data_IF_557698074325
#
_entry.id   IF_557698074325
#
_cell.length_a   1.000
_cell.length_b   1.000
_cell.length_c   1.000
_cell.angle_alpha   90.00
_cell.angle_beta   90.00
_cell.angle_gamma   90.00
#
_symmetry.space_group_name_H-M   'P 1'
#
loop_
_entity.id
_entity.type
_entity.pdbx_description
1 polymer ?
#
# COMPACT_ATOMS: atom_id res chain seq x y z
N UNK A 1 -15.48 1.14 5.96
CA UNK A 1 -14.70 -0.82 5.61
C UNK A 1 -13.87 -0.76 5.32
N UNK A 2 -13.15 -1.60 6.33
CA UNK A 2 -11.42 -1.58 6.49
C UNK A 2 -11.08 -1.79 4.19
N UNK A 3 -10.10 -1.12 3.84
CA UNK A 3 -9.51 -1.46 2.99
C UNK A 3 -8.91 -2.86 2.09
N UNK A 4 -9.13 -3.83 1.14
CA UNK A 4 -7.99 -5.23 1.23
C UNK A 4 -6.88 -4.70 0.69
N UNK A 5 -5.66 -4.61 1.31
CA UNK A 5 -4.66 -4.46 0.41
C UNK A 5 -3.68 -5.90 0.19
N UNK A 6 -3.19 -5.86 -1.04
CA UNK A 6 -2.40 -7.25 -1.41
C UNK A 6 -1.36 -6.27 -2.47
N UNK A 7 -0.16 -7.43 -1.69
CA UNK A 7 1.12 -6.74 -2.56
C UNK A 7 1.82 -8.24 -3.11
N UNK A 8 1.84 -7.92 -4.15
CA UNK A 8 2.34 -9.08 -5.14
C UNK A 8 3.54 -9.10 -5.60
N UNK A 9 4.71 -9.83 -5.92
CA UNK A 9 5.86 -10.06 -6.31
C UNK A 9 5.91 -11.35 -7.83
N UNK A 10 6.47 -11.42 -8.23
CA UNK A 10 6.84 -12.72 -8.86
C UNK A 10 6.87 -14.50 -8.43
N UNK A 11 7.18 -14.27 -7.59
CA UNK A 11 7.39 -14.92 -6.25
C UNK A 11 6.05 -15.72 -5.70
N UNK A 12 5.05 -14.54 -5.80
CA UNK A 12 3.41 -14.95 -5.19
C UNK A 12 3.07 -13.64 -4.18
N UNK A 13 2.33 -13.58 -3.73
CA UNK A 13 1.82 -12.77 -2.54
C UNK A 13 2.76 -12.66 -1.01
N UNK A 14 3.53 -11.45 -1.32
CA UNK A 14 3.63 -11.25 -0.07
C UNK A 14 3.24 -10.52 1.22
N UNK A 15 1.97 -10.33 0.78
CA UNK A 15 1.00 -9.48 1.98
C UNK A 15 -0.23 -9.27 1.23
N UNK A 16 -1.17 -9.70 1.97
CA UNK A 16 -2.80 -10.07 2.24
C UNK A 16 -3.46 -9.40 3.45
N UNK A 17 -3.95 -8.68 3.17
CA UNK A 17 -4.77 -8.04 5.01
C UNK A 17 -5.45 -6.86 4.19
N UNK A 18 -6.50 -6.60 5.69
CA UNK A 18 -7.53 -5.81 5.91
C UNK A 18 -6.46 -4.24 6.72
N UNK A 19 -6.56 -3.45 5.79
CA UNK A 19 -5.41 -1.91 6.22
C UNK A 19 -6.72 -0.73 6.40
N UNK A 20 -6.26 -0.08 7.43
CA UNK A 20 -6.84 1.51 7.70
C UNK A 20 -6.69 2.97 5.88
N UNK A 21 -5.07 2.63 5.71
CA UNK A 21 -4.31 3.56 4.59
C UNK A 21 -3.11 2.61 4.81
N UNK A 22 -2.78 3.21 3.22
CA UNK A 22 -0.99 2.85 2.63
C UNK A 22 -0.54 4.21 2.22
N UNK A 23 0.43 4.28 2.78
CA UNK A 23 1.64 5.22 1.47
C UNK A 23 2.62 4.57 0.60
N UNK A 24 2.63 4.57 -0.73
CA UNK A 24 3.01 4.00 -1.63
C UNK A 24 4.04 4.79 -2.07
N UNK A 25 4.95 4.56 -2.66
CA UNK A 25 6.27 5.60 -3.52
C UNK A 25 6.07 5.41 -4.86
N UNK A 26 5.11 6.37 -5.60
CA UNK A 26 4.64 6.63 -6.45
C UNK A 26 6.21 7.46 -7.45
N UNK A 27 6.06 7.52 -9.00
CA UNK A 27 6.64 7.86 -9.79
C UNK A 27 6.90 9.52 -9.57
N UNK A 28 5.44 10.08 -9.54
CA UNK A 28 5.45 11.27 -8.96
C UNK A 28 5.96 11.86 -7.42
N UNK A 29 6.43 11.14 -7.20
CA UNK A 29 6.11 11.68 -5.24
C UNK A 29 5.56 10.50 -4.45
N UNK A 30 5.28 10.60 -3.30
CA UNK A 30 4.65 9.66 -2.36
C UNK A 30 3.13 9.64 -2.24
N UNK A 31 2.01 8.97 -2.16
CA UNK A 31 0.85 8.73 -2.04
C UNK A 31 0.38 8.12 -1.48
N UNK A 32 -0.62 8.38 -0.64
CA UNK A 32 -1.66 7.84 0.39
C UNK A 32 -3.01 7.53 -0.14
N UNK A 33 -3.06 6.35 0.39
CA UNK A 33 -4.62 5.67 -0.39
C UNK A 33 -5.53 5.93 1.00
N UNK A 34 -6.15 6.29 1.36
CA UNK A 34 -7.25 6.41 2.55
C UNK A 34 -8.75 5.37 2.47
N UNK A 35 -9.66 4.98 2.85
CA UNK A 35 -10.87 4.96 2.80
C UNK A 35 -11.50 5.94 1.94
N UNK A 36 -12.02 4.63 0.79
CA UNK A 36 -12.99 5.85 -0.19
C UNK A 36 -12.33 6.41 -1.34
N UNK A 37 -10.86 6.00 -1.22
CA UNK A 37 -10.16 6.73 -2.27
C UNK A 37 -11.02 6.21 -3.77
N UNK A 38 -10.75 6.93 -4.69
CA UNK A 38 -11.34 6.74 -6.17
C UNK A 38 -9.94 6.10 -6.72
N UNK A 39 -10.53 4.78 -7.92
CA UNK A 39 -10.06 3.99 -8.44
C UNK A 39 -8.97 5.02 -9.61
N UNK A 40 -7.50 4.64 -9.17
CA UNK A 40 -6.33 4.85 -10.12
C UNK A 40 -5.22 3.78 -10.07
N UNK A 41 -4.46 4.23 -11.40
CA UNK A 41 -3.35 3.12 -11.45
C UNK A 41 -2.12 3.88 -11.76
N UNK A 42 -1.22 3.76 -11.20
CA UNK A 42 -0.16 4.41 -10.76
C UNK A 42 1.37 3.70 -10.64
N UNK A 43 2.74 4.00 -11.66
CA UNK A 43 3.57 3.23 -11.09
C UNK A 43 4.04 3.85 -10.16
N UNK A 44 5.01 2.72 -9.43
CA UNK A 44 5.74 2.66 -7.69
C UNK A 44 7.40 2.93 -8.44
N UNK A 45 7.49 3.65 -7.94
CA UNK A 45 9.69 3.96 -8.01
C UNK A 45 10.07 2.73 -6.58
N UNK A 46 11.28 2.21 -6.53
CA UNK A 46 11.79 1.87 -5.59
C UNK A 46 11.45 2.51 -4.37
N UNK A 47 11.31 2.21 -3.22
CA UNK A 47 11.43 3.04 -1.85
C UNK A 47 10.44 2.55 -0.99
N UNK A 48 9.98 2.85 0.35
CA UNK A 48 9.33 2.05 1.34
C UNK A 48 7.97 2.64 1.01
N UNK A 49 6.77 1.29 1.32
CA UNK A 49 5.53 1.19 1.66
C UNK A 49 5.01 1.64 3.35
N UNK A 50 4.75 2.60 3.68
CA UNK A 50 4.25 2.24 4.79
C UNK A 50 2.24 1.96 5.06
N UNK A 51 2.36 0.76 5.63
CA UNK A 51 0.78 -0.31 5.89
C UNK A 51 0.36 0.42 7.33
N UNK A 52 -0.83 0.96 7.23
CA UNK A 52 -1.24 1.59 8.51
C UNK A 52 -2.59 0.50 9.09
N UNK A 53 -2.55 0.05 9.75
CA UNK A 53 -3.80 -0.96 10.61
C UNK A 53 -4.08 -0.41 11.76
N UNK A 54 -5.02 -1.11 12.20
CA UNK A 54 -5.58 -0.84 13.71
C UNK A 54 -4.62 -0.91 14.99
N UNK A 55 -3.64 -2.20 14.41
CA UNK A 55 -2.76 -2.67 15.57
C UNK A 55 -1.51 -1.42 15.23
N UNK A 56 -1.14 -0.63 14.52
CA UNK A 56 -0.26 -0.26 14.27
C UNK A 56 0.71 -0.01 12.74
N UNK A 57 1.27 1.06 12.49
CA UNK A 57 2.61 1.07 11.64
C UNK A 57 3.38 -0.20 11.42
N UNK A 58 2.94 -0.76 9.98
CA UNK A 58 4.35 -1.68 9.27
C UNK A 58 5.16 -1.29 8.32
N UNK A 59 6.67 -1.48 7.53
CA UNK A 59 7.14 -0.94 6.27
C UNK A 59 7.30 -2.29 5.33
N UNK A 60 7.45 -2.22 4.23
CA UNK A 60 7.51 -2.76 3.27
C UNK A 60 8.68 -2.11 2.22
N UNK A 61 9.49 -2.80 1.21
CA UNK A 61 10.31 -2.16 0.74
C UNK A 61 9.33 -3.00 -0.85
N UNK A 62 9.64 -2.23 -1.99
CA UNK A 62 9.37 -1.87 -3.41
C UNK A 62 10.57 -2.51 -3.88
#
# INVERSE_FOLDING_TARGET
MPTELIIVTPLGEAFRGPVDSVVLPGSEGDFGVLEKHERFLSPLKVGEVEIKTAEGSSWAAI
#
